data_IF_998177536853
#
_entry.id   IF_998177536853
#
_cell.length_a   1.000
_cell.length_b   1.000
_cell.length_c   1.000
_cell.angle_alpha   90.00
_cell.angle_beta   90.00
_cell.angle_gamma   90.00
#
_symmetry.space_group_name_H-M   'P 1'
#
loop_
_entity.id
_entity.type
_entity.pdbx_description
1 polymer ?
#
# COMPACT_ATOMS: atom_id res chain seq x y z
N UNK A 1 -4.57 -31.23 15.62
CA UNK A 1 -3.69 -31.54 15.19
C UNK A 1 -2.58 -30.34 14.70
N UNK A 2 -2.79 -29.46 15.12
CA UNK A 2 -1.95 -28.32 14.67
C UNK A 2 -0.57 -28.43 13.75
N UNK A 3 -0.07 -27.75 12.53
CA UNK A 3 1.33 -27.91 11.78
C UNK A 3 1.31 -26.65 11.66
N UNK A 4 2.24 -25.87 12.32
CA UNK A 4 2.67 -24.68 13.14
C UNK A 4 4.01 -24.77 11.79
N UNK A 5 3.80 -24.33 11.00
CA UNK A 5 4.99 -24.10 9.77
C UNK A 5 6.03 -22.51 10.41
N UNK A 6 6.67 -22.86 11.09
CA UNK A 6 7.67 -21.32 11.32
C UNK A 6 8.64 -21.53 10.04
N UNK A 7 8.11 -20.59 9.61
CA UNK A 7 9.20 -19.44 7.74
C UNK A 7 10.56 -19.68 8.67
N UNK A 8 11.62 -20.26 9.10
CA UNK A 8 12.69 -19.56 9.38
C UNK A 8 13.68 -18.61 8.35
N UNK A 9 13.44 -17.75 8.04
CA UNK A 9 14.51 -17.02 7.39
C UNK A 9 15.93 -17.33 7.37
N UNK A 10 16.45 -18.31 5.74
CA UNK A 10 17.58 -18.48 6.04
C UNK A 10 18.02 -18.00 5.40
N UNK A 11 18.97 -16.92 6.47
CA UNK A 11 20.44 -15.94 6.03
C UNK A 11 21.57 -16.81 5.10
N UNK A 12 21.40 -16.27 4.11
CA UNK A 12 22.33 -17.04 3.64
C UNK A 12 23.99 -15.65 3.25
N UNK A 13 24.48 -16.24 4.31
CA UNK A 13 25.49 -15.75 4.27
C UNK A 13 26.63 -15.95 3.20
N UNK A 14 26.73 -15.19 2.41
CA UNK A 14 28.29 -15.43 1.16
C UNK A 14 29.30 -14.68 1.88
N UNK A 15 30.19 -15.71 2.45
CA UNK A 15 31.66 -15.33 3.26
C UNK A 15 32.29 -15.09 1.84
N UNK A 16 32.96 -13.94 1.30
CA UNK A 16 33.82 -13.25 0.16
C UNK A 16 35.32 -14.36 0.99
N UNK A 17 35.62 -14.81 0.19
CA UNK A 17 37.14 -15.73 0.13
C UNK A 17 37.98 -15.02 -1.03
N UNK A 18 39.17 -14.09 -0.75
CA UNK A 18 40.10 -13.65 -1.78
C UNK A 18 40.50 -14.92 -2.53
N UNK A 19 41.38 -15.67 -2.87
CA UNK A 19 41.68 -16.16 -3.86
C UNK A 19 43.07 -15.39 -4.69
N UNK A 20 44.35 -15.87 -4.30
CA UNK A 20 45.73 -15.25 -4.94
C UNK A 20 45.80 -15.73 -6.14
N UNK A 21 45.86 -15.22 -7.15
CA UNK A 21 45.86 -15.88 -8.58
C UNK A 21 47.32 -16.34 -9.11
N UNK A 22 47.62 -17.64 -9.46
CA UNK A 22 48.71 -17.91 -10.18
C UNK A 22 48.71 -18.67 -11.83
N UNK A 23 49.19 -18.12 -12.52
CA UNK A 23 49.38 -17.93 -14.03
C UNK A 23 48.29 -19.49 -14.29
N UNK A 24 48.28 -19.02 -15.90
CA UNK A 24 48.06 -20.02 -16.92
C UNK A 24 47.17 -19.61 -18.21
N UNK A 25 47.64 -19.39 -19.11
CA UNK A 25 46.81 -18.50 -20.76
C UNK A 25 46.09 -19.86 -21.10
N UNK A 26 44.57 -19.36 -20.94
CA UNK A 26 43.99 -20.49 -22.29
C UNK A 26 42.79 -19.53 -23.03
N UNK A 27 43.06 -19.20 -23.76
CA UNK A 27 42.11 -18.36 -24.89
C UNK A 27 40.60 -19.06 -24.85
N UNK A 28 39.68 -18.89 -24.28
CA UNK A 28 38.40 -19.09 -24.56
C UNK A 28 37.64 -17.68 -24.18
N UNK A 29 36.83 -17.63 -25.10
CA UNK A 29 35.95 -16.29 -25.19
C UNK A 29 34.56 -16.66 -24.66
N UNK A 30 34.89 -16.70 -23.73
CA UNK A 30 33.35 -16.52 -22.83
C UNK A 30 32.15 -15.41 -22.94
N UNK A 31 31.78 -15.91 -23.78
CA UNK A 31 29.96 -14.85 -23.77
C UNK A 31 30.03 -14.61 -22.08
N UNK A 32 30.41 -13.26 -22.25
CA UNK A 32 30.12 -12.97 -20.55
C UNK A 32 28.00 -12.67 -20.81
N UNK A 33 27.56 -13.53 -19.93
CA UNK A 33 25.79 -12.87 -19.60
C UNK A 33 26.36 -11.73 -18.77
N UNK A 34 26.45 -10.99 -18.98
CA UNK A 34 25.63 -10.24 -18.21
C UNK A 34 24.29 -10.06 -17.47
N UNK A 35 24.61 -10.50 -16.24
CA UNK A 35 23.46 -10.86 -15.15
C UNK A 35 23.32 -9.10 -15.24
N UNK A 36 22.33 -8.95 -15.65
CA UNK A 36 21.17 -7.70 -15.72
C UNK A 36 20.71 -7.43 -14.31
N UNK A 37 21.03 -6.93 -12.99
CA UNK A 37 20.80 -6.92 -11.88
C UNK A 37 19.65 -5.94 -11.65
N UNK A 38 18.68 -6.37 -12.14
CA UNK A 38 17.14 -5.58 -11.91
C UNK A 38 17.34 -5.60 -10.72
N UNK A 39 17.29 -4.52 -9.91
CA UNK A 39 17.11 -4.63 -8.27
C UNK A 39 15.39 -5.01 -7.94
N UNK A 40 15.20 -6.02 -7.58
CA UNK A 40 13.95 -5.92 -7.27
C UNK A 40 13.89 -5.74 -5.82
N UNK A 41 12.89 -4.65 -6.45
CA UNK A 41 12.35 -3.39 -5.43
C UNK A 41 11.54 -4.29 -4.80
N UNK A 42 11.83 -4.31 -3.44
CA UNK A 42 10.66 -5.22 -2.54
C UNK A 42 9.81 -3.95 -1.53
N UNK A 43 8.49 -4.48 -2.13
CA UNK A 43 7.03 -3.70 -1.83
C UNK A 43 6.67 -3.67 -0.12
N UNK A 44 6.97 -4.65 0.32
CA UNK A 44 6.68 -5.49 1.93
C UNK A 44 5.15 -5.73 1.56
N UNK A 45 4.85 -6.44 0.30
CA UNK A 45 3.63 -7.03 -0.08
C UNK A 45 4.50 -8.05 -1.41
N UNK A 46 3.12 -9.49 -1.31
CA UNK A 46 3.77 -10.44 -2.78
C UNK A 46 3.66 -9.53 -3.92
N UNK A 47 4.86 -9.67 -4.77
CA UNK A 47 4.51 -9.25 -6.27
C UNK A 47 4.77 -10.41 -6.89
N UNK A 48 4.82 -10.22 -8.43
CA UNK A 48 4.99 -11.10 -9.17
C UNK A 48 6.74 -11.64 -9.29
N UNK A 49 7.53 -10.29 -9.47
CA UNK A 49 8.79 -10.58 -8.83
C UNK A 49 9.60 -11.38 -8.18
N UNK A 50 8.81 -11.29 -6.39
CA UNK A 50 9.29 -11.52 -5.21
C UNK A 50 8.57 -12.92 -5.19
N UNK A 51 7.37 -12.97 -5.56
CA UNK A 51 6.51 -14.37 -5.51
C UNK A 51 5.93 -14.87 -6.19
N UNK A 52 6.55 -15.27 -7.13
CA UNK A 52 6.11 -15.78 -9.40
C UNK A 52 5.12 -16.78 -8.68
N UNK A 53 5.42 -17.44 -8.06
CA UNK A 53 4.38 -19.06 -7.37
C UNK A 53 2.48 -18.10 -7.21
N UNK A 54 2.83 -17.23 -5.82
CA UNK A 54 1.43 -16.51 -6.08
C UNK A 54 1.18 -15.25 -6.55
N UNK A 55 1.74 -14.87 -7.45
CA UNK A 55 1.34 -13.86 -8.15
C UNK A 55 1.74 -13.99 -10.04
N UNK A 56 1.11 -13.88 -10.91
CA UNK A 56 1.08 -13.71 -11.94
C UNK A 56 1.98 -12.06 -12.73
N UNK A 57 2.59 -11.81 -13.60
CA UNK A 57 2.85 -10.61 -14.05
C UNK A 57 1.35 -9.36 -14.23
N UNK A 58 1.13 -8.33 -14.00
CA UNK A 58 0.34 -7.79 -13.92
C UNK A 58 -0.93 -7.67 -12.90
N UNK A 59 -0.84 -8.40 -11.70
CA UNK A 59 -1.57 -8.76 -10.49
C UNK A 59 -0.97 -7.95 -9.68
N UNK A 60 -1.92 -7.29 -8.97
CA UNK A 60 -1.59 -6.52 -7.72
C UNK A 60 -1.57 -7.33 -6.31
N UNK A 61 -3.06 -8.07 -6.74
CA UNK A 61 -3.68 -9.01 -5.28
C UNK A 61 -3.66 -10.29 -6.15
N UNK A 62 -3.15 -11.37 -5.43
CA UNK A 62 -3.85 -12.51 -6.03
C UNK A 62 -5.45 -12.77 -6.53
N UNK A 63 -4.99 -13.14 -8.12
CA UNK A 63 -6.80 -12.96 -8.64
C UNK A 63 -7.01 -11.67 -8.87
N UNK A 64 -6.62 -10.37 -8.73
CA UNK A 64 -7.13 -9.51 -9.03
C UNK A 64 -6.03 -8.45 -9.79
N UNK A 65 -6.33 -8.08 -11.42
CA UNK A 65 -5.24 -7.29 -12.25
C UNK A 65 -5.23 -5.84 -11.80
N UNK A 66 -4.18 -4.90 -11.99
CA UNK A 66 -4.02 -3.80 -12.14
C UNK A 66 -5.01 -3.33 -12.68
N UNK A 67 -5.52 -3.74 -13.84
CA UNK A 67 -6.48 -2.81 -14.87
C UNK A 67 -7.62 -2.93 -13.84
N UNK A 68 -8.35 -4.11 -13.09
CA UNK A 68 -9.30 -4.12 -12.59
C UNK A 68 -9.25 -2.92 -11.74
N UNK A 69 -8.09 -2.67 -10.78
CA UNK A 69 -8.34 -1.85 -9.80
C UNK A 69 -8.49 -0.07 -10.58
N UNK A 70 -7.42 -0.41 -11.56
CA UNK A 70 -8.30 1.33 -12.24
C UNK A 70 -9.56 1.22 -12.77
N UNK A 71 -10.47 0.13 -13.31
CA UNK A 71 -11.71 0.44 -13.45
C UNK A 71 -12.54 0.42 -12.23
N UNK A 72 -11.90 -0.01 -11.36
CA UNK A 72 -12.93 0.60 -10.11
C UNK A 72 -12.87 1.82 -9.37
N UNK A 73 -11.41 2.21 -10.11
CA UNK A 73 -11.46 3.79 -9.39
C UNK A 73 -12.60 4.69 -10.44
N UNK A 74 -11.88 4.41 -11.72
CA UNK A 74 -13.14 5.26 -12.43
C UNK A 74 -14.69 4.67 -12.04
N UNK A 75 -15.29 3.72 -11.86
CA UNK A 75 -16.74 3.38 -11.25
C UNK A 75 -17.03 3.94 -10.50
N UNK A 76 -15.75 4.35 -9.61
CA UNK A 76 -15.80 4.83 -8.10
C UNK A 76 -16.18 6.40 -8.61
N UNK A 77 -15.24 7.10 -9.48
CA UNK A 77 -15.44 8.71 -10.11
C UNK A 77 -16.68 8.52 -11.05
N UNK A 78 -17.23 7.81 -11.49
CA UNK A 78 -18.50 8.02 -12.20
C UNK A 78 -20.07 8.30 -10.96
N UNK A 79 -19.99 7.15 -9.58
CA UNK A 79 -20.53 7.19 -8.76
C UNK A 79 -20.58 8.92 -8.10
N UNK A 80 -19.42 9.59 -8.05
CA UNK A 80 -19.01 10.85 -7.55
C UNK A 80 -19.71 11.76 -8.26
N UNK A 81 -20.32 12.78 -7.51
CA UNK A 81 -20.45 14.29 -8.37
C UNK A 81 -19.37 14.74 -8.83
N UNK A 82 -19.23 15.61 -10.05
CA UNK A 82 -18.46 16.23 -10.63
C UNK A 82 -17.19 17.06 -9.33
N UNK A 83 -16.36 17.44 -9.95
CA UNK A 83 -15.52 18.21 -8.67
C UNK A 83 -15.16 17.72 -7.53
N UNK A 84 -15.73 16.24 -7.16
CA UNK A 84 -15.53 15.70 -5.79
C UNK A 84 -14.03 15.25 -5.68
N UNK A 85 -14.01 15.51 -4.53
CA UNK A 85 -12.71 14.63 -3.69
C UNK A 85 -13.11 13.44 -2.97
N UNK A 86 -12.36 12.15 -3.02
CA UNK A 86 -12.63 11.09 -2.09
C UNK A 86 -11.37 11.06 -1.17
N UNK A 87 -11.21 11.01 0.16
CA UNK A 87 -9.88 10.67 1.14
C UNK A 87 -10.29 9.00 1.91
N UNK A 88 -9.55 7.89 1.65
CA UNK A 88 -9.28 6.81 2.16
C UNK A 88 -8.53 6.79 2.64
N UNK A 89 -8.48 6.21 4.00
CA UNK A 89 -7.20 6.10 5.06
C UNK A 89 -7.19 4.30 4.91
N UNK A 90 -5.81 4.24 5.51
CA UNK A 90 -5.57 3.17 5.31
C UNK A 90 -6.10 2.34 6.88
N UNK A 91 -5.93 0.94 7.03
CA UNK A 91 -6.36 0.62 8.37
C UNK A 91 -5.17 1.17 9.48
N UNK A 92 -5.48 1.23 10.72
CA UNK A 92 -4.72 1.20 11.96
C UNK A 92 -3.95 -0.43 11.98
N UNK A 93 -3.10 -0.32 12.73
CA UNK A 93 -2.53 -1.17 13.15
C UNK A 93 -3.00 -1.35 14.95
N UNK A 94 -3.45 -2.58 14.85
CA UNK A 94 -4.34 -3.05 16.27
C UNK A 94 -3.16 -3.82 17.12
N UNK A 95 -3.25 -3.08 18.28
CA UNK A 95 -2.31 -3.73 19.44
C UNK A 95 -3.17 -4.60 20.35
N UNK A 96 -2.64 -5.85 20.41
CA UNK A 96 -3.36 -7.06 21.52
C UNK A 96 -2.88 -6.40 22.68
N UNK A 97 -1.83 -6.05 23.17
CA UNK A 97 -1.30 -5.34 24.73
C UNK A 97 -0.51 -4.58 23.88
N UNK A 98 0.25 -3.29 24.82
CA UNK A 98 1.12 -2.43 24.27
C UNK A 98 2.41 -2.63 23.58
N UNK A 99 2.97 -3.23 23.32
CA UNK A 99 3.83 -4.58 22.55
C UNK A 99 3.95 -5.21 21.63
N UNK A 100 2.73 -5.81 21.71
CA UNK A 100 2.16 -7.09 20.51
C UNK A 100 0.86 -6.75 19.65
N UNK A 101 1.29 -6.78 18.38
CA UNK A 101 0.00 -5.93 17.47
C UNK A 101 -0.69 -7.41 17.13
N UNK A 102 -1.75 -7.15 16.77
CA UNK A 102 -2.52 -7.92 16.20
C UNK A 102 -2.06 -8.31 15.07
N UNK A 103 -2.58 -9.54 13.75
CA UNK A 103 -2.22 -9.34 12.09
C UNK A 103 -2.87 -8.26 11.91
N UNK A 104 -2.33 -7.89 10.77
CA UNK A 104 -2.77 -6.58 10.25
C UNK A 104 -3.86 -7.32 9.11
N UNK A 105 -4.94 -6.17 9.26
CA UNK A 105 -5.54 -6.41 8.50
C UNK A 105 -6.59 -5.27 7.80
N UNK A 106 -6.53 -5.10 6.76
CA UNK A 106 -6.38 -3.89 5.83
C UNK A 106 -8.01 -3.54 5.95
N UNK A 107 -8.21 -2.16 5.94
CA UNK A 107 -9.27 -1.78 5.37
C UNK A 107 -9.81 -1.89 4.09
N UNK A 108 -11.27 -2.49 4.09
CA UNK A 108 -11.81 -2.71 2.73
C UNK A 108 -12.21 -1.85 1.83
N UNK A 109 -12.62 -1.17 2.16
CA UNK A 109 -12.72 0.03 0.99
C UNK A 109 -10.82 0.64 0.17
N UNK A 110 -10.26 0.57 1.24
CA UNK A 110 -9.03 1.08 1.10
C UNK A 110 -8.10 -0.09 0.18
N UNK A 111 -8.08 -1.31 0.44
CA UNK A 111 -7.48 -2.73 -0.32
C UNK A 111 -8.35 -2.68 -1.55
N UNK A 112 -9.68 -2.51 -1.47
CA UNK A 112 -10.74 -2.11 -2.89
C UNK A 112 -10.21 -1.03 -4.00
N UNK A 113 -9.91 -0.14 -3.77
CA UNK A 113 -9.16 0.64 -4.33
C UNK A 113 -8.02 0.45 -5.00
N UNK A 114 -6.78 0.72 -4.17
CA UNK A 114 -5.49 0.58 -3.82
C UNK A 114 -4.88 -0.95 -4.09
N UNK A 115 -5.42 -2.40 -3.48
CA UNK A 115 -4.59 -2.90 -3.48
C UNK A 115 -3.29 -2.95 -2.79
N UNK A 116 -3.17 -1.86 -2.20
CA UNK A 116 -2.48 -1.97 -0.78
C UNK A 116 -2.81 -2.68 0.07
N UNK A 117 -1.75 -3.56 0.88
CA UNK A 117 -1.99 -4.47 1.99
C UNK A 117 -1.37 -3.80 3.23
N UNK A 118 -0.83 -2.60 3.09
CA UNK A 118 -0.01 -2.29 4.51
C UNK A 118 -0.37 -0.96 5.36
N UNK A 119 -0.49 -0.37 6.04
CA UNK A 119 -1.08 0.49 7.33
C UNK A 119 -0.21 1.90 6.63
N UNK A 120 -0.71 3.15 7.36
CA UNK A 120 0.31 4.24 7.12
C UNK A 120 -0.23 5.10 5.67
N UNK A 121 -1.14 4.52 4.49
CA UNK A 121 -1.20 5.32 3.40
C UNK A 121 -2.64 5.72 3.28
N UNK A 122 -2.79 6.79 3.26
CA UNK A 122 -3.76 7.74 2.44
C UNK A 122 -4.13 7.73 0.74
N UNK A 123 -5.72 7.46 0.66
CA UNK A 123 -5.62 7.68 -0.97
C UNK A 123 -6.34 7.92 -1.04
N UNK A 124 -6.02 9.42 -1.87
CA UNK A 124 -7.25 10.16 -2.40
C UNK A 124 -7.14 10.33 -3.75
N UNK A 125 -8.83 10.08 -4.57
CA UNK A 125 -9.34 9.96 -5.67
C UNK A 125 -10.49 11.32 -6.02
N UNK A 126 -10.08 11.88 -7.16
CA UNK A 126 -10.51 13.06 -8.07
C UNK A 126 -10.87 13.09 -9.01
N UNK A 127 -11.81 13.46 -9.97
CA UNK A 127 -11.76 13.51 -11.46
C UNK A 127 -10.53 14.67 -12.20
N UNK A 128 -9.57 15.34 -11.19
CA UNK A 128 -8.72 16.00 -11.58
C UNK A 128 -7.49 15.92 -11.51
N UNK A 129 -7.28 14.86 -10.21
CA UNK A 129 -6.25 14.28 -9.76
C UNK A 129 -5.82 12.98 -10.30
N UNK A 130 -6.45 12.27 -10.54
CA UNK A 130 -7.01 10.59 -10.85
C UNK A 130 -6.62 10.39 -9.43
N UNK A 131 -6.05 8.93 -8.54
CA UNK A 131 -5.87 8.48 -7.76
C UNK A 131 -4.43 9.03 -7.07
N UNK A 132 -4.20 9.46 -6.17
CA UNK A 132 -3.13 10.19 -5.46
C UNK A 132 -2.78 9.24 -4.08
N UNK A 133 -1.82 8.57 -3.63
CA UNK A 133 -1.38 8.50 -2.74
C UNK A 133 -0.38 8.40 -2.02
N UNK A 134 -0.89 9.02 -0.72
CA UNK A 134 0.62 9.24 0.08
C UNK A 134 1.00 7.81 1.15
N UNK A 135 2.01 8.15 1.19
CA UNK A 135 2.57 6.95 1.29
C UNK A 135 3.23 7.28 2.54
N UNK A 136 3.51 6.05 3.64
CA UNK A 136 4.78 6.40 4.41
C UNK A 136 6.36 6.05 3.71
N UNK A 137 7.14 6.73 4.04
CA UNK A 137 8.92 6.88 3.42
C UNK A 137 9.58 5.63 4.04
N UNK A 138 9.68 4.91 3.43
CA UNK A 138 10.88 3.70 3.29
C UNK A 138 12.22 4.64 4.65
N UNK A 139 11.95 5.52 4.94
CA UNK A 139 13.70 6.21 5.80
C UNK A 139 14.35 5.62 7.00
N UNK A 140 15.64 5.15 6.13
CA UNK A 140 16.90 4.68 6.83
C UNK A 140 17.21 5.78 8.10
N UNK A 141 16.92 7.21 8.00
CA UNK A 141 16.65 8.48 9.02
C UNK A 141 15.42 9.06 8.87
N UNK A 142 15.21 8.32 10.40
CA UNK A 142 13.78 9.28 11.33
C UNK A 142 12.19 9.27 10.58
N UNK A 143 11.64 8.45 10.80
CA UNK A 143 9.84 9.00 10.02
C UNK A 143 9.19 9.52 11.15
N UNK A 144 8.39 10.13 10.59
CA UNK A 144 7.48 11.42 11.44
C UNK A 144 6.75 10.45 12.55
N UNK A 145 6.53 10.75 13.79
CA UNK A 145 5.60 10.10 14.60
C UNK A 145 4.34 10.04 14.69
N UNK A 146 3.40 9.53 13.81
CA UNK A 146 2.04 9.28 14.04
C UNK A 146 1.30 7.82 14.95
N UNK A 147 2.29 7.13 15.31
CA UNK A 147 1.91 6.38 16.20
C UNK A 147 2.24 6.28 18.34
N UNK A 148 2.87 7.19 18.56
CA UNK A 148 3.25 7.24 19.47
C UNK A 148 3.05 8.17 20.64
N UNK A 149 1.76 8.91 20.49
CA UNK A 149 1.75 10.44 21.17
C UNK A 149 1.00 9.66 22.48
N UNK A 150 1.65 8.94 23.47
CA UNK A 150 1.30 8.89 24.94
C UNK A 150 2.72 8.28 25.48
N UNK A 151 3.44 7.77 24.85
CA UNK A 151 4.84 7.24 25.69
C UNK A 151 5.83 7.83 24.92
N UNK A 152 6.53 8.72 25.02
CA UNK A 152 7.85 9.30 24.13
C UNK A 152 9.14 8.47 23.80
N UNK A 153 8.85 7.66 23.24
CA UNK A 153 9.97 7.17 21.97
C UNK A 153 9.64 7.61 20.77
N UNK A 154 10.63 8.65 20.52
CA UNK A 154 10.90 9.15 19.32
C UNK A 154 12.09 8.60 18.28
N UNK A 155 12.07 7.91 17.54
CA UNK A 155 12.57 7.84 16.71
C UNK A 155 12.77 5.84 16.22
N UNK A 156 12.15 5.75 15.43
CA UNK A 156 12.03 4.38 14.80
C UNK A 156 13.56 3.72 14.44
N UNK A 157 13.65 2.91 15.29
CA UNK A 157 15.41 2.64 15.33
C UNK A 157 15.23 1.42 13.99
N UNK A 158 16.22 1.14 13.03
CA UNK A 158 16.61 0.67 11.89
C UNK A 158 16.12 -1.04 12.65
N UNK A 159 16.03 -1.25 13.66
CA UNK A 159 15.78 -2.00 14.19
C UNK A 159 14.39 -2.87 14.28
N UNK A 160 13.45 -2.04 14.12
CA UNK A 160 12.35 -1.77 13.95
C UNK A 160 11.41 -2.15 12.21
N UNK A 161 12.59 -2.01 10.95
CA UNK A 161 12.25 -2.59 10.12
C UNK A 161 12.73 -3.70 9.83
N UNK A 162 13.67 -4.37 10.75
CA UNK A 162 13.91 -6.42 10.97
C UNK A 162 12.69 -7.03 11.58
N UNK A 163 11.61 -6.56 11.80
CA UNK A 163 10.37 -6.81 12.36
C UNK A 163 8.68 -6.74 11.45
N UNK A 164 9.12 -5.41 11.07
CA UNK A 164 7.88 -5.05 10.20
C UNK A 164 7.65 -5.32 8.78
N UNK A 165 8.81 -5.26 8.16
CA UNK A 165 9.46 -5.97 6.94
C UNK A 165 9.54 -4.07 6.12
N UNK A 166 9.54 -4.57 4.57
CA UNK A 166 9.84 -3.56 3.66
C UNK A 166 8.42 -2.34 3.98
N UNK A 167 8.60 -1.39 3.43
CA UNK A 167 7.12 -0.27 3.38
C UNK A 167 7.58 -0.25 2.16
N UNK A 168 5.89 0.22 1.33
CA UNK A 168 5.73 0.79 -0.10
C UNK A 168 5.70 2.02 0.06
N UNK A 169 6.96 2.83 -0.27
CA UNK A 169 7.07 4.03 -0.01
C UNK A 169 6.83 4.85 -1.59
N UNK A 170 6.58 5.77 -1.75
CA UNK A 170 6.08 6.49 -2.70
C UNK A 170 6.47 6.29 -4.47
N UNK A 171 7.56 5.38 -4.64
CA UNK A 171 7.95 4.41 -5.85
C UNK A 171 6.48 3.56 -6.07
N UNK A 172 6.67 2.71 -5.14
CA UNK A 172 5.43 1.80 -5.18
C UNK A 172 4.09 1.98 -5.14
N UNK A 173 4.04 3.25 -4.87
CA UNK A 173 2.80 3.56 -5.56
C UNK A 173 2.17 4.09 -7.13
N UNK A 174 3.32 4.32 -7.71
CA UNK A 174 3.68 4.73 -9.15
C UNK A 174 3.11 3.35 -9.98
N UNK A 175 4.19 2.47 -9.80
CA UNK A 175 4.90 1.23 -10.27
C UNK A 175 4.44 -0.04 -9.73
N UNK A 176 3.57 -0.30 -8.71
CA UNK A 176 2.52 -1.54 -8.12
C UNK A 176 1.84 -1.06 -8.40
N UNK A 177 1.31 0.18 -7.54
CA UNK A 177 -0.36 0.56 -7.32
C UNK A 177 -1.00 1.30 -8.28
N UNK A 178 -0.26 1.93 -9.43
CA UNK A 178 -0.77 2.56 -10.57
C UNK A 178 -1.62 4.04 -10.21
N UNK A 179 -0.76 4.30 -9.20
CA UNK A 179 -0.92 5.85 -8.84
C UNK A 179 -0.71 6.94 -9.88
N UNK A 180 -1.55 7.47 -10.10
CA UNK A 180 -1.40 9.22 -10.66
C UNK A 180 -0.42 10.08 -10.24
N UNK A 181 -0.41 9.80 -8.95
CA UNK A 181 0.41 10.40 -8.06
C UNK A 181 0.57 10.05 -6.64
N UNK A 182 2.08 10.40 -6.82
CA UNK A 182 2.35 10.01 -5.01
C UNK A 182 3.28 11.08 -4.52
N UNK A 183 3.23 10.70 -3.21
CA UNK A 183 3.90 12.01 -2.22
C UNK A 183 4.33 10.96 -0.83
N UNK A 184 5.46 12.04 -0.38
CA UNK A 184 5.49 11.33 0.92
C UNK A 184 4.26 11.85 2.26
N UNK A 185 4.18 10.81 3.18
CA UNK A 185 2.99 10.85 4.38
C UNK A 185 3.32 12.33 5.16
N UNK A 186 4.14 12.85 4.87
CA UNK A 186 5.40 14.22 5.36
C UNK A 186 4.41 15.47 4.91
N UNK A 187 4.24 14.97 3.59
CA UNK A 187 3.81 16.29 2.99
C UNK A 187 2.54 16.37 2.36
N UNK A 188 1.64 15.70 3.23
CA UNK A 188 -0.14 15.64 3.20
C UNK A 188 -0.81 16.97 4.03
N UNK A 189 0.28 17.36 4.78
CA UNK A 189 -0.27 18.93 5.25
C UNK A 189 -0.14 20.14 4.47
N UNK A 190 0.56 19.75 3.18
CA UNK A 190 1.16 21.26 2.47
C UNK A 190 0.23 20.76 0.88
N UNK A 191 -0.52 19.37 0.47
CA UNK A 191 -0.94 19.10 -0.65
C UNK A 191 -2.45 18.75 -0.47
N UNK A 192 -2.63 18.41 0.58
CA UNK A 192 -4.06 17.81 0.83
C UNK A 192 -5.00 19.21 0.67
N UNK A 193 -4.57 20.34 1.69
CA UNK A 193 -4.91 21.27 1.51
C UNK A 193 -5.44 22.23 -0.06
N UNK A 194 -4.69 22.41 -0.50
CA UNK A 194 -4.79 22.97 -2.23
C UNK A 194 -5.41 21.72 -3.17
N UNK A 195 -5.56 20.39 -2.51
CA UNK A 195 -6.77 19.54 -3.87
C UNK A 195 -7.85 19.76 -3.21
N UNK A 196 -8.22 20.38 -1.52
CA UNK A 196 -9.46 20.40 -1.12
C UNK A 196 -9.95 21.58 -1.72
N UNK A 197 -9.41 22.85 -1.65
CA UNK A 197 -9.52 24.03 -2.12
C UNK A 197 -9.99 24.00 -3.44
N UNK A 198 -9.78 22.93 -4.09
CA UNK A 198 -10.05 22.97 -6.16
C UNK A 198 -11.40 22.23 -5.84
N UNK A 199 -11.95 21.72 -4.63
CA UNK A 199 -12.74 20.61 -4.83
C UNK A 199 -14.10 20.97 -4.82
N UNK A 200 -15.63 20.69 -4.91
CA UNK A 200 -16.71 21.72 -4.00
C UNK A 200 -17.21 20.38 -3.08
N UNK A 201 -17.18 19.18 -2.97
CA UNK A 201 -17.90 18.53 -2.02
C UNK A 201 -16.04 17.70 -1.98
N UNK A 202 -16.11 16.92 -0.39
CA UNK A 202 -15.55 15.67 -0.23
C UNK A 202 -16.40 14.92 0.55
N UNK A 203 -15.51 13.46 -0.08
CA UNK A 203 -16.28 11.96 0.71
C UNK A 203 -15.33 11.46 1.50
N UNK A 204 -15.23 11.03 2.92
CA UNK A 204 -14.18 10.29 3.21
C UNK A 204 -14.91 9.11 4.48
N UNK A 205 -14.53 8.12 4.21
CA UNK A 205 -15.03 7.48 5.44
C UNK A 205 -14.73 7.67 6.99
N UNK A 206 -15.85 8.11 7.28
CA UNK A 206 -16.10 8.11 8.33
C UNK A 206 -15.73 7.27 9.74
N UNK A 207 -15.80 5.96 9.14
CA UNK A 207 -15.19 4.94 10.50
C UNK A 207 -13.35 4.44 10.65
N UNK A 208 -13.19 5.12 9.28
CA UNK A 208 -11.10 5.19 9.39
C UNK A 208 -10.87 6.33 8.93
N UNK A 209 -11.69 6.94 9.39
CA UNK A 209 -11.16 8.85 9.66
C UNK A 209 -9.83 8.52 10.54
N UNK A 210 -8.68 9.76 10.09
CA UNK A 210 -7.55 9.53 10.65
C UNK A 210 -7.14 11.38 10.78
N UNK A 211 -7.12 11.48 12.37
CA UNK A 211 -6.70 13.12 12.86
C UNK A 211 -5.82 13.65 11.82
N UNK A 212 -5.01 12.77 11.20
CA UNK A 212 -3.90 13.52 10.42
C UNK A 212 -4.22 14.62 9.21
N UNK A 213 -5.50 14.02 8.67
CA UNK A 213 -6.43 15.18 7.57
C UNK A 213 -7.34 15.68 8.06
N UNK A 214 -8.33 15.14 9.10
CA UNK A 214 -9.35 15.58 9.83
C UNK A 214 -8.77 16.74 10.41
N UNK A 215 -7.73 17.00 11.64
CA UNK A 215 -7.25 18.00 11.92
C UNK A 215 -7.07 19.62 11.02
N UNK A 216 -6.77 19.26 9.83
CA UNK A 216 -6.56 20.09 8.67
C UNK A 216 -7.76 21.38 8.52
N UNK A 217 -7.00 22.45 8.54
CA UNK A 217 -8.45 23.81 8.89
C UNK A 217 -8.93 23.85 7.50
N UNK A 218 -8.25 23.20 6.23
CA UNK A 218 -9.46 23.11 5.10
C UNK A 218 -10.09 22.20 5.10
N UNK A 219 -9.97 20.84 5.89
CA UNK A 219 -10.91 19.77 5.99
C UNK A 219 -12.09 20.19 7.26
N UNK A 220 -11.65 20.95 8.11
CA UNK A 220 -12.63 21.55 8.94
C UNK A 220 -13.52 22.33 8.61
N UNK A 221 -13.07 23.45 8.28
CA UNK A 221 -13.73 24.62 7.12
C UNK A 221 -14.71 24.10 5.93
N UNK A 222 -14.44 22.84 5.64
CA UNK A 222 -15.37 21.99 4.78
C UNK A 222 -16.49 21.25 5.19
N UNK A 223 -16.22 20.67 6.34
CA UNK A 223 -16.71 20.05 7.70
C UNK A 223 -18.24 21.18 7.95
N UNK A 224 -17.58 22.57 8.49
CA UNK A 224 -18.47 23.27 8.68
C UNK A 224 -19.34 24.15 7.78
N UNK A 225 -19.20 24.10 6.23
CA UNK A 225 -19.92 24.24 5.57
C UNK A 225 -20.85 23.54 5.07
N UNK A 226 -20.64 21.91 5.52
CA UNK A 226 -21.65 20.53 5.27
C UNK A 226 -21.29 20.17 4.05
N UNK A 227 -20.27 20.73 3.18
CA UNK A 227 -19.71 19.92 2.57
C UNK A 227 -18.50 18.41 2.15
N UNK A 228 -18.53 17.89 3.77
CA UNK A 228 -18.04 16.70 3.60
C UNK A 228 -19.30 15.96 4.12
N UNK A 229 -19.06 14.67 2.77
CA UNK A 229 -19.98 13.46 3.00
C UNK A 229 -19.21 11.85 3.44
N UNK A 230 -20.53 11.61 3.54
CA UNK A 230 -19.76 9.92 3.50
C UNK A 230 -19.60 9.12 2.97
N UNK A 231 -18.13 8.52 2.32
CA UNK A 231 -18.27 7.69 1.11
C UNK A 231 -18.67 6.35 0.82
N UNK A 232 -19.00 6.06 1.88
CA UNK A 232 -19.20 4.42 1.90
C UNK A 232 -20.49 4.44 1.28
N UNK A 233 -21.57 4.68 1.12
CA UNK A 233 -22.85 4.18 -0.20
C UNK A 233 -22.61 4.65 -1.16
N UNK A 234 -21.45 5.12 -1.91
CA UNK A 234 -20.93 5.11 -3.14
C UNK A 234 -19.74 4.05 -3.09
N UNK A 235 -18.88 3.54 -2.21
CA UNK A 235 -18.18 2.25 -2.51
C UNK A 235 -19.14 1.20 -2.27
N UNK A 236 -19.75 0.83 -1.12
CA UNK A 236 -20.71 0.27 -1.61
C UNK A 236 -21.74 -0.14 -2.20
N UNK A 237 -21.78 0.75 -2.97
CA UNK A 237 -22.27 0.52 -4.49
C UNK A 237 -21.74 -0.10 -5.12
N UNK A 238 -20.33 0.59 -5.42
CA UNK A 238 -19.62 0.09 -6.50
C UNK A 238 -18.90 -1.69 -6.06
N UNK A 239 -18.70 -1.85 -5.21
CA UNK A 239 -18.68 -3.25 -4.66
C UNK A 239 -19.76 -4.24 -4.15
N UNK A 240 -21.19 -3.82 -4.67
CA UNK A 240 -22.18 -4.76 -4.50
C UNK A 240 -22.29 -5.87 -6.03
N UNK A 241 -21.83 -5.11 -7.11
CA UNK A 241 -21.81 -5.97 -8.50
C UNK A 241 -20.37 -6.21 -8.60
N UNK A 242 -20.31 -7.66 -8.10
CA UNK A 242 -18.93 -8.47 -8.61
C UNK A 242 -18.37 -8.38 -9.94
N UNK A 243 -17.40 -8.50 -10.01
CA UNK A 243 -16.53 -8.71 -11.21
C UNK A 243 -16.00 -10.02 -11.19
N UNK A 244 -16.24 -10.67 -12.43
CA UNK A 244 -16.05 -11.95 -12.95
C UNK A 244 -14.69 -12.32 -12.38
N UNK A 245 -13.36 -11.69 -12.05
CA UNK A 245 -12.54 -11.97 -10.85
C UNK A 245 -12.61 -12.05 -9.74
N UNK A 246 -13.52 -11.42 -8.80
CA UNK A 246 -13.72 -11.24 -7.80
C UNK A 246 -15.20 -12.49 -7.39
N UNK A 247 -16.19 -13.05 -8.65
CA UNK A 247 -16.55 -14.01 -8.64
C UNK A 247 -15.67 -15.32 -8.61
N UNK A 248 -14.93 -15.22 -9.11
CA UNK A 248 -13.36 -16.47 -9.14
C UNK A 248 -13.27 -16.71 -8.00
N UNK A 249 -12.39 -15.70 -6.98
CA UNK A 249 -12.07 -16.06 -5.84
C UNK A 249 -13.09 -16.42 -4.53
N UNK A 250 -14.51 -15.42 -4.61
CA UNK A 250 -15.41 -16.22 -3.46
C UNK A 250 -15.65 -17.66 -3.99
N UNK A 251 -15.93 -18.14 -5.35
CA UNK A 251 -15.76 -19.69 -5.29
C UNK A 251 -14.72 -20.31 -4.61
N UNK A 252 -13.56 -19.96 -5.35
CA UNK A 252 -12.05 -20.34 -4.41
C UNK A 252 -12.37 -20.77 -3.09
N UNK A 253 -12.63 -19.37 -2.35
CA UNK A 253 -12.79 -19.67 -1.05
C UNK A 253 -13.74 -20.69 -0.65
N UNK A 254 -14.89 -20.55 -1.34
CA UNK A 254 -15.76 -21.46 -0.33
C UNK A 254 -15.59 -22.84 -0.71
N UNK A 255 -14.87 -23.01 -2.08
CA UNK A 255 -14.37 -24.42 -2.01
C UNK A 255 -13.32 -25.10 -1.17
N UNK A 256 -12.64 -23.97 -0.53
CA UNK A 256 -11.67 -24.24 0.45
C UNK A 256 -12.46 -24.51 1.73
N UNK A 257 -13.00 -23.74 1.73
CA UNK A 257 -13.66 -23.73 3.48
C UNK A 257 -15.09 -24.90 3.56
N UNK A 258 -15.07 -25.77 2.17
CA UNK A 258 -15.62 -27.18 2.20
C UNK A 258 -14.94 -27.85 2.25
N UNK A 259 -13.72 -28.22 1.93
CA UNK A 259 -12.67 -29.38 2.22
C UNK A 259 -12.31 -29.24 3.82
#
# INVERSE_FOLDING_TARGET
MLLIEKSVCVVVQSTLYSFHTVGGICSNVAKTRAYSINKVYDVGQPTAVTHPELLNEGYITPGITSEEYISRRQRLLELLPEKSLAIIAAAQVKMMTDVVPYTFRQDADYLYITGCQQPGGIAVLGHDCGLCMFMPEASSQGCPAYILHEYGMGAMHIEDVIWQGQTAGVGAALDTFKADQSFPIDKLHQILPKMLGNSSKLFHNVKTAIPTYMDLEAFQKLAYNGKVKDLSPHIHEARWIKSASELKLMRDSASIACQ
#
